data_IF_839804594210
#
_entry.id   IF_839804594210
#
_cell.length_a   1.000
_cell.length_b   1.000
_cell.length_c   1.000
_cell.angle_alpha   90.00
_cell.angle_beta   90.00
_cell.angle_gamma   90.00
#
_symmetry.space_group_name_H-M   'P 1'
#
loop_
_entity.id
_entity.type
_entity.pdbx_description
1 polymer ?
#
# COMPACT_ATOMS: atom_id res chain seq x y z
N UNK A 1 7.16 1.48 -12.60
CA UNK A 1 5.77 1.14 -11.85
C UNK A 1 5.64 2.03 -10.81
N UNK A 2 4.64 2.81 -9.80
CA UNK A 2 5.14 3.14 -8.55
C UNK A 2 4.63 2.36 -7.95
N UNK A 3 5.24 1.76 -6.22
CA UNK A 3 4.99 0.78 -5.87
C UNK A 3 4.46 1.81 -4.13
N UNK A 4 4.07 0.84 -3.71
CA UNK A 4 2.65 1.84 -2.34
C UNK A 4 2.73 0.26 -1.34
N UNK A 5 3.23 1.12 -0.15
CA UNK A 5 3.35 0.53 1.03
C UNK A 5 1.58 0.33 1.18
N UNK A 6 0.57 -0.31 1.17
CA UNK A 6 -0.75 -0.11 1.99
C UNK A 6 -1.22 -1.42 3.61
N UNK A 7 -2.27 -0.92 3.75
CA UNK A 7 -2.33 -1.59 4.96
C UNK A 7 -4.04 -1.55 5.12
N UNK A 8 -4.10 -3.08 5.13
CA UNK A 8 -5.47 -3.67 5.55
C UNK A 8 -6.43 -3.02 6.53
N UNK A 9 -7.14 -1.78 6.84
CA UNK A 9 -7.96 -1.57 7.85
C UNK A 9 -8.66 -1.84 9.14
N UNK A 10 -8.90 -3.50 8.73
CA UNK A 10 -9.24 -4.63 9.49
C UNK A 10 -8.53 -5.56 9.63
N UNK A 11 -7.33 -5.59 9.58
CA UNK A 11 -6.60 -7.24 9.77
C UNK A 11 -5.13 -6.66 10.17
N UNK A 12 -4.80 -4.88 9.91
CA UNK A 12 -3.39 -4.67 9.99
C UNK A 12 -2.31 -5.30 8.90
N UNK A 13 -2.74 -5.98 7.67
CA UNK A 13 -2.12 -6.87 6.50
C UNK A 13 -1.41 -5.65 5.75
N UNK A 14 -0.09 -5.56 5.45
CA UNK A 14 0.31 -4.66 4.75
C UNK A 14 0.77 -5.35 3.73
N UNK A 15 0.98 -4.96 2.67
CA UNK A 15 2.00 -5.46 1.59
C UNK A 15 2.01 -3.79 0.48
N UNK A 16 2.87 -4.51 -0.65
CA UNK A 16 3.12 -3.72 -1.98
C UNK A 16 1.55 -3.64 -2.65
N UNK A 17 1.54 -2.85 -3.41
CA UNK A 17 0.64 -2.39 -4.25
C UNK A 17 1.12 -2.07 -5.09
N UNK A 18 1.78 -2.12 -6.73
CA UNK A 18 2.23 -1.85 -7.85
C UNK A 18 1.27 -0.88 -8.89
N UNK A 19 0.95 0.41 -9.24
CA UNK A 19 0.07 0.55 -9.67
C UNK A 19 0.85 2.27 -10.25
N UNK A 20 0.44 2.79 -11.44
CA UNK A 20 0.73 4.05 -12.00
C UNK A 20 0.29 5.41 -11.43
N UNK A 21 -0.50 5.30 -10.61
CA UNK A 21 -1.35 6.16 -9.84
C UNK A 21 -0.70 6.66 -8.77
N UNK A 22 -0.85 8.48 -8.28
CA UNK A 22 -0.72 9.02 -7.18
C UNK A 22 -1.97 8.49 -6.06
N UNK A 23 -1.80 7.11 -5.26
CA UNK A 23 -2.15 7.30 -4.16
C UNK A 23 -2.68 7.86 -3.70
N UNK A 24 -2.04 9.17 -2.70
CA UNK A 24 -2.44 9.71 -1.75
C UNK A 24 -3.92 10.89 -2.31
N UNK A 25 -3.70 10.97 -3.90
CA UNK A 25 -5.17 11.57 -4.52
C UNK A 25 -6.37 11.23 -5.08
N UNK A 26 -5.94 9.58 -4.04
CA UNK A 26 -7.26 9.02 -4.46
C UNK A 26 -7.81 8.63 -3.42
N UNK A 27 -9.23 9.23 -3.16
CA UNK A 27 -10.19 8.88 -1.88
C UNK A 27 -9.33 9.12 -0.58
N UNK A 28 -8.59 10.10 -0.55
CA UNK A 28 -7.74 10.91 0.71
C UNK A 28 -6.64 9.86 1.42
N UNK A 29 -6.28 8.88 0.58
CA UNK A 29 -5.45 7.93 1.12
C UNK A 29 -5.90 6.45 1.38
N UNK A 30 -7.03 6.36 1.50
CA UNK A 30 -8.04 4.93 1.27
C UNK A 30 -8.33 4.43 -0.36
N UNK A 31 -8.08 3.08 0.05
CA UNK A 31 -8.84 2.47 -1.00
C UNK A 31 -9.24 1.42 -1.04
N UNK A 32 -9.73 0.89 -1.68
CA UNK A 32 -10.80 -0.46 -1.31
C UNK A 32 -10.50 -1.48 -2.48
N UNK A 33 -9.86 -2.84 -1.77
CA UNK A 33 -9.88 -3.57 -2.57
C UNK A 33 -9.59 -5.02 -1.51
N UNK A 34 -9.40 -6.35 -2.14
CA UNK A 34 -8.96 -7.58 -1.58
C UNK A 34 -7.62 -7.92 -0.92
N UNK A 35 -8.53 -7.91 0.13
CA UNK A 35 -7.36 -8.66 1.56
C UNK A 35 -7.28 -10.08 1.71
N UNK A 36 -5.92 -10.64 1.35
CA UNK A 36 -5.97 -12.28 1.50
C UNK A 36 -5.78 -12.89 2.75
N UNK A 37 -5.11 -12.28 4.03
CA UNK A 37 -5.70 -12.40 5.10
C UNK A 37 -7.13 -12.03 5.67
N UNK A 38 -7.88 -11.24 5.10
CA UNK A 38 -9.46 -11.15 5.61
C UNK A 38 -10.46 -12.11 4.63
N UNK A 39 -9.52 -12.62 3.44
CA UNK A 39 -10.55 -13.54 2.10
C UNK A 39 -11.53 -12.32 1.78
N UNK A 40 -11.34 -11.13 1.81
CA UNK A 40 -12.68 -10.08 1.65
C UNK A 40 -12.24 -9.19 1.38
N UNK A 41 -13.20 -8.02 0.25
CA UNK A 41 -12.69 -7.06 -0.03
C UNK A 41 -12.77 -5.93 1.16
N UNK A 42 -11.53 -5.02 1.64
CA UNK A 42 -11.68 -3.62 2.69
C UNK A 42 -10.85 -2.74 2.43
N UNK A 43 -11.68 -1.93 3.33
CA UNK A 43 -11.03 -0.91 3.04
C UNK A 43 -9.24 -0.28 3.51
N UNK A 44 -8.58 -0.49 2.39
CA UNK A 44 -6.91 -0.11 3.21
C UNK A 44 -6.56 1.29 2.92
N UNK A 45 -5.72 1.88 3.79
CA UNK A 45 -4.76 2.85 3.65
C UNK A 45 -3.73 3.18 3.07
N UNK A 46 -3.25 4.04 2.78
CA UNK A 46 -1.64 4.23 2.05
C UNK A 46 -1.08 4.60 3.28
N UNK A 47 0.14 3.43 3.25
CA UNK A 47 1.35 4.08 4.34
C UNK A 47 2.32 5.07 3.96
N UNK A 48 3.50 4.50 2.51
CA UNK A 48 4.19 5.31 1.98
C UNK A 48 4.29 5.23 0.59
N UNK A 49 4.89 5.55 -0.19
CA UNK A 49 5.22 5.46 -1.53
C UNK A 49 6.85 4.67 -1.33
N UNK A 50 6.73 3.62 -1.88
CA UNK A 50 7.97 2.72 -1.96
C UNK A 50 8.77 3.15 -3.03
N UNK A 51 9.96 3.66 -2.99
CA UNK A 51 11.47 4.29 -3.78
C UNK A 51 11.94 5.29 -3.65
N UNK A 52 12.11 6.02 -2.40
CA UNK A 52 12.86 7.19 -2.15
C UNK A 52 13.71 7.17 -1.02
N UNK A 53 14.77 6.04 -0.94
CA UNK A 53 16.12 5.70 -0.72
C UNK A 53 16.30 4.29 -0.92
N UNK A 54 16.97 3.78 -2.16
CA UNK A 54 17.95 2.70 -2.34
C UNK A 54 19.17 3.41 -1.79
N UNK A 55 19.59 3.77 -0.46
CA UNK A 55 21.26 4.15 0.01
C UNK A 55 20.75 3.36 1.28
N UNK A 56 21.90 2.32 1.32
CA UNK A 56 22.40 2.24 2.57
C UNK A 56 21.50 0.52 3.07
N UNK A 57 22.07 -0.08 2.14
CA UNK A 57 22.32 -1.31 3.15
C UNK A 57 22.98 -3.01 2.77
N UNK A 58 23.98 -3.39 2.99
CA UNK A 58 24.99 -4.49 2.68
C UNK A 58 26.38 -4.16 2.38
N UNK A 59 27.00 -4.61 3.66
CA UNK A 59 28.18 -4.70 4.00
C UNK A 59 29.15 -5.80 3.07
#
# INVERSE_FOLDING_TARGET
MTKWLIKCSKCGNERILEVSFNLYLVGGGRIYLYCPRCKSNQFHVVVARVGEHEAQQGE
#
